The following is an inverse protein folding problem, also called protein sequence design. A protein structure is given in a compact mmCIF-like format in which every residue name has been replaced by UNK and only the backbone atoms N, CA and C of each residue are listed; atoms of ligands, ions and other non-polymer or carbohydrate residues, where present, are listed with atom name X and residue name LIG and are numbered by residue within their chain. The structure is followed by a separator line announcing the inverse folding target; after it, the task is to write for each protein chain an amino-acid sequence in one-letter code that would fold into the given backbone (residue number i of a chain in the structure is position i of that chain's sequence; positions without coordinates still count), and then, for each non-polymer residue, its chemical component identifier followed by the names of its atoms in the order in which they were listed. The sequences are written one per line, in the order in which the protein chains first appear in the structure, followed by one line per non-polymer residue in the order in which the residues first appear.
data_IF_380870948909
#
_entry.id   IF_380870948909
#
_cell.length_a   1.000
_cell.length_b   1.000
_cell.length_c   1.000
_cell.angle_alpha   90.00
_cell.angle_beta   90.00
_cell.angle_gamma   90.00
#
_symmetry.space_group_name_H-M   'P 1'
#
loop_
_entity.id
_entity.type
_entity.pdbx_description
1 polymer ?
#
# COMPACT_ATOMS: atom_id res chain seq x y z
N UNK A 1 71.43 -5.86 -27.11
CA UNK A 1 69.81 -5.96 -26.04
C UNK A 1 68.91 -6.72 -27.25
N UNK A 2 69.32 -7.83 -27.48
CA UNK A 2 68.19 -8.53 -28.66
C UNK A 2 68.13 -9.96 -27.95
N UNK A 3 67.78 -10.80 -27.00
CA UNK A 3 67.88 -11.83 -26.50
C UNK A 3 66.56 -11.64 -25.31
N UNK A 4 65.96 -10.81 -25.39
CA UNK A 4 64.91 -10.62 -24.64
C UNK A 4 63.46 -11.35 -24.93
N UNK A 5 63.40 -11.52 -25.88
CA UNK A 5 61.84 -12.09 -26.75
C UNK A 5 62.18 -13.64 -27.26
N UNK A 6 61.43 -14.32 -26.70
CA UNK A 6 61.55 -15.73 -27.24
C UNK A 6 61.12 -15.36 -28.82
N UNK A 7 61.56 -16.89 -29.73
CA UNK A 7 60.88 -16.97 -30.81
C UNK A 7 59.26 -17.24 -30.92
N UNK A 8 58.75 -16.57 -31.83
CA UNK A 8 57.25 -16.54 -32.14
C UNK A 8 56.49 -18.25 -32.34
N UNK A 9 57.47 -19.21 -32.65
CA UNK A 9 57.06 -20.28 -32.73
C UNK A 9 57.18 -20.98 -31.84
N UNK A 10 57.59 -20.98 -30.59
CA UNK A 10 57.72 -21.43 -29.15
C UNK A 10 55.71 -21.46 -28.74
N UNK A 11 55.20 -22.51 -28.26
CA UNK A 11 54.28 -22.78 -27.79
C UNK A 11 54.66 -22.49 -26.45
N UNK A 12 55.64 -21.89 -25.54
CA UNK A 12 55.14 -21.19 -24.45
C UNK A 12 55.67 -19.82 -24.36
N UNK A 13 56.56 -19.17 -25.78
CA UNK A 13 55.18 -18.27 -25.76
C UNK A 13 54.11 -17.62 -25.98
N UNK A 14 53.64 -18.47 -26.71
CA UNK A 14 51.63 -18.48 -27.20
C UNK A 14 51.04 -19.02 -25.67
N UNK A 15 51.15 -19.29 -24.62
CA UNK A 15 50.79 -19.22 -23.66
C UNK A 15 51.15 -18.33 -22.70
N UNK A 16 52.43 -17.56 -22.79
CA UNK A 16 52.43 -16.32 -22.27
C UNK A 16 52.12 -15.27 -22.59
N UNK A 17 51.81 -15.15 -23.93
CA UNK A 17 50.73 -13.90 -24.51
C UNK A 17 49.47 -14.09 -24.03
N UNK A 18 48.74 -15.73 -23.63
CA UNK A 18 47.19 -15.38 -23.23
C UNK A 18 47.51 -15.26 -21.60
N UNK A 19 48.02 -15.49 -20.89
CA UNK A 19 48.48 -15.41 -19.72
C UNK A 19 48.65 -13.79 -19.62
N UNK A 20 49.11 -12.73 -20.33
CA UNK A 20 49.88 -11.72 -20.00
C UNK A 20 48.12 -10.90 -20.51
N UNK A 21 47.24 -11.46 -21.96
CA UNK A 21 46.47 -10.50 -22.44
C UNK A 21 45.04 -11.33 -21.09
N UNK A 22 45.01 -12.21 -20.88
CA UNK A 22 44.05 -12.39 -19.90
C UNK A 22 43.88 -11.66 -18.26
N UNK A 23 45.70 -11.32 -17.98
CA UNK A 23 45.98 -10.39 -17.10
C UNK A 23 45.56 -8.93 -17.04
N UNK A 24 45.57 -8.65 -18.30
CA UNK A 24 45.78 -7.39 -18.76
C UNK A 24 43.69 -7.12 -19.02
N UNK A 25 43.00 -7.88 -19.17
CA UNK A 25 41.73 -8.23 -19.26
C UNK A 25 41.04 -8.21 -17.90
N UNK A 26 41.96 -8.62 -16.97
CA UNK A 26 41.50 -8.94 -15.47
C UNK A 26 41.60 -7.35 -14.49
N UNK A 27 42.43 -7.03 -14.69
CA UNK A 27 43.17 -5.31 -14.43
C UNK A 27 42.21 -4.21 -15.33
N UNK A 28 41.78 -4.49 -16.41
CA UNK A 28 41.21 -3.29 -17.03
C UNK A 28 39.62 -3.31 -16.84
N UNK A 29 39.24 -4.92 -16.28
CA UNK A 29 37.76 -4.72 -15.95
C UNK A 29 37.52 -4.75 -14.68
N UNK A 30 38.86 -5.04 -13.82
CA UNK A 30 38.84 -4.53 -12.47
C UNK A 30 38.35 -3.09 -12.03
N UNK A 31 39.73 -1.96 -12.92
CA UNK A 31 39.62 -0.63 -13.02
C UNK A 31 38.33 -0.16 -13.71
N UNK A 32 37.66 -0.46 -14.30
CA UNK A 32 36.64 -0.82 -15.06
C UNK A 32 35.05 -0.21 -13.67
N UNK A 33 35.48 -1.36 -13.43
CA UNK A 33 34.85 -1.77 -12.01
C UNK A 33 34.67 -1.00 -10.74
N UNK A 34 36.13 -0.56 -10.09
CA UNK A 34 36.38 0.65 -9.83
C UNK A 34 35.17 2.03 -10.25
N UNK A 35 36.42 2.17 -11.28
CA UNK A 35 35.70 3.34 -11.92
C UNK A 35 34.28 3.63 -12.12
N UNK A 36 33.33 2.75 -12.47
CA UNK A 36 32.28 2.87 -12.44
C UNK A 36 31.45 2.47 -10.86
N UNK A 37 32.09 2.13 -10.21
CA UNK A 37 31.66 2.31 -8.63
C UNK A 37 31.55 3.13 -7.98
N UNK A 38 32.67 4.16 -8.04
CA UNK A 38 32.83 5.99 -8.12
C UNK A 38 31.84 6.22 -8.05
N UNK A 39 31.41 6.32 -9.78
CA UNK A 39 31.28 6.99 -10.52
C UNK A 39 29.55 7.19 -10.24
N UNK A 40 28.85 5.70 -9.76
CA UNK A 40 27.59 5.69 -9.21
C UNK A 40 27.20 5.92 -7.90
N UNK A 41 28.30 5.96 -6.86
CA UNK A 41 28.29 6.40 -5.58
C UNK A 41 28.17 8.08 -5.84
N UNK A 42 29.00 8.95 -6.54
CA UNK A 42 28.87 10.07 -6.18
C UNK A 42 27.32 10.47 -7.21
N UNK A 43 26.85 10.05 -8.35
CA UNK A 43 25.09 9.79 -8.83
C UNK A 43 24.26 9.43 -7.31
N UNK A 44 24.73 8.64 -6.57
CA UNK A 44 23.72 8.34 -5.59
C UNK A 44 23.64 9.34 -4.89
N UNK A 45 24.71 10.23 -4.46
CA UNK A 45 24.99 11.62 -3.48
C UNK A 45 24.31 12.40 -3.94
N UNK A 46 24.19 13.17 -5.35
CA UNK A 46 24.09 14.03 -6.24
C UNK A 46 22.32 13.72 -6.08
N UNK A 47 21.85 12.58 -5.97
CA UNK A 47 20.31 12.32 -6.07
C UNK A 47 19.34 12.54 -4.81
N UNK A 48 20.62 11.71 -3.67
CA UNK A 48 20.37 12.18 -2.25
C UNK A 48 20.18 14.02 -1.66
N UNK A 49 20.96 14.55 -2.47
CA UNK A 49 21.49 15.92 -1.83
C UNK A 49 19.55 16.61 -2.23
N UNK A 50 18.86 15.90 -3.51
CA UNK A 50 17.68 16.16 -3.50
C UNK A 50 16.40 16.67 -3.01
N UNK A 51 16.91 15.90 -1.53
CA UNK A 51 15.80 15.03 -0.21
C UNK A 51 16.53 15.76 0.96
N UNK A 52 17.80 16.43 0.99
CA UNK A 52 18.00 17.26 2.22
C UNK A 52 16.93 18.51 2.35
N UNK A 53 15.86 18.68 2.86
CA UNK A 53 15.24 19.43 3.53
C UNK A 53 15.96 20.23 5.01
N UNK A 54 16.22 21.63 5.15
CA UNK A 54 17.13 22.21 5.92
C UNK A 54 16.11 21.86 7.30
N UNK A 55 15.04 21.09 7.62
CA UNK A 55 14.52 20.99 9.02
C UNK A 55 14.93 19.23 9.57
N UNK A 56 15.92 19.59 10.05
CA UNK A 56 16.85 18.62 10.41
C UNK A 56 16.68 18.66 11.94
N UNK A 57 15.59 17.72 11.93
CA UNK A 57 15.84 17.30 13.77
C UNK A 57 17.08 16.59 14.24
N UNK A 58 17.53 15.56 13.46
CA UNK A 58 18.74 16.04 14.18
C UNK A 58 20.19 16.19 13.43
N UNK A 59 20.58 16.99 14.33
CA UNK A 59 21.91 17.37 13.72
C UNK A 59 23.07 17.11 13.26
N UNK A 60 22.76 16.26 11.98
CA UNK A 60 23.76 15.14 11.93
C UNK A 60 25.21 15.68 10.90
N UNK A 61 25.02 16.75 10.51
CA UNK A 61 26.17 17.74 9.71
C UNK A 61 27.75 17.18 11.30
N UNK A 62 27.30 17.10 12.48
CA UNK A 62 27.81 17.69 12.81
C UNK A 62 28.83 15.92 13.82
N UNK A 63 27.82 14.90 13.63
CA UNK A 63 27.95 13.83 13.99
C UNK A 63 28.91 12.78 13.36
N UNK A 64 30.58 12.38 13.69
CA UNK A 64 31.22 11.42 13.26
C UNK A 64 30.28 10.13 13.04
N UNK A 65 30.32 9.22 11.98
CA UNK A 65 29.91 8.40 11.09
C UNK A 65 30.57 7.25 12.12
N UNK A 66 29.78 6.49 12.58
CA UNK A 66 30.98 5.04 13.44
C UNK A 66 30.13 3.60 12.85
N UNK A 67 31.19 3.41 12.08
CA UNK A 67 30.46 1.44 11.88
C UNK A 67 29.36 1.11 12.90
N UNK A 68 29.61 0.93 14.00
CA UNK A 68 28.80 0.31 14.71
C UNK A 68 27.75 1.24 15.15
N UNK A 69 27.75 2.20 15.27
CA UNK A 69 26.09 3.03 15.53
C UNK A 69 24.77 2.72 14.28
N UNK A 70 25.56 1.86 12.80
CA UNK A 70 24.92 1.92 12.13
C UNK A 70 23.56 0.57 12.35
N UNK A 71 23.33 -0.42 13.31
CA UNK A 71 22.39 -0.66 13.99
C UNK A 71 21.14 -0.49 14.41
N UNK A 72 22.29 0.19 15.53
CA UNK A 72 21.13 1.32 16.42
C UNK A 72 20.16 2.67 15.91
N UNK A 73 21.19 3.25 14.74
CA UNK A 73 20.31 3.86 14.26
C UNK A 73 19.35 3.40 12.92
N UNK A 74 19.75 2.59 13.05
CA UNK A 74 18.57 1.99 11.82
C UNK A 74 17.47 1.19 12.44
N UNK A 75 17.98 0.95 13.89
CA UNK A 75 16.26 0.48 14.77
C UNK A 75 15.96 1.79 15.38
N UNK A 76 16.28 2.75 15.38
CA UNK A 76 15.83 4.14 15.79
C UNK A 76 14.94 4.50 14.52
N UNK A 77 15.35 4.49 13.83
CA UNK A 77 14.66 5.19 12.31
C UNK A 77 13.73 4.10 12.18
N UNK A 78 13.43 3.13 11.96
CA UNK A 78 11.76 1.83 12.11
C UNK A 78 11.35 2.01 13.20
N UNK A 79 11.59 2.07 14.49
CA UNK A 79 10.59 3.27 15.43
C UNK A 79 10.25 4.38 15.19
N UNK A 80 10.18 5.58 14.76
CA UNK A 80 10.13 6.58 14.36
C UNK A 80 9.05 6.15 12.60
N UNK A 81 9.82 5.43 12.07
CA UNK A 81 8.53 4.99 10.98
C UNK A 81 7.36 4.52 11.39
N UNK A 82 7.23 3.90 12.61
CA UNK A 82 6.20 3.09 12.83
C UNK A 82 5.52 3.52 13.82
N UNK A 83 6.23 4.89 14.16
CA UNK A 83 5.78 5.90 15.25
C UNK A 83 4.46 7.17 14.54
N UNK A 84 5.11 6.98 13.54
CA UNK A 84 4.31 7.86 12.22
C UNK A 84 5.30 9.15 12.19
N UNK A 85 6.77 9.19 12.90
CA UNK A 85 7.01 10.36 12.85
C UNK A 85 8.36 10.56 11.68
N UNK A 86 7.78 10.90 10.34
CA UNK A 86 8.14 9.75 8.85
C UNK A 86 9.28 11.00 9.15
N UNK A 87 9.47 12.24 9.31
CA UNK A 87 10.56 13.05 8.30
C UNK A 87 11.74 12.58 9.81
N UNK A 88 11.77 12.38 11.30
CA UNK A 88 13.19 12.01 11.92
C UNK A 88 13.47 10.41 10.99
N UNK A 89 12.51 9.65 10.50
CA UNK A 89 13.34 8.23 10.41
C UNK A 89 13.98 8.70 8.46
N UNK A 90 13.40 9.21 8.10
CA UNK A 90 14.03 9.91 6.28
C UNK A 90 14.93 10.33 6.84
N UNK A 91 15.72 11.46 7.86
CA UNK A 91 16.86 12.00 8.37
C UNK A 91 18.03 10.78 8.70
N UNK A 92 17.20 10.06 9.33
CA UNK A 92 18.41 9.00 9.84
C UNK A 92 18.62 8.05 8.64
N UNK A 93 17.28 7.87 7.97
CA UNK A 93 17.99 6.89 6.69
C UNK A 93 18.70 7.03 5.70
N UNK A 94 18.59 9.11 5.44
CA UNK A 94 19.42 9.86 4.73
C UNK A 94 21.05 9.57 5.29
N UNK A 95 21.15 10.26 6.23
CA UNK A 95 22.27 10.02 7.14
C UNK A 95 23.01 8.94 6.98
N UNK A 96 22.35 7.48 7.08
CA UNK A 96 23.14 6.11 6.84
C UNK A 96 23.39 5.88 5.77
N UNK A 97 22.15 6.13 4.69
CA UNK A 97 22.86 5.70 3.38
C UNK A 97 23.56 6.60 2.89
N UNK A 98 24.23 8.01 2.95
CA UNK A 98 25.19 8.66 2.26
C UNK A 98 26.74 8.48 3.32
N UNK A 99 26.56 7.51 4.59
CA UNK A 99 27.71 7.21 5.28
C UNK A 99 28.26 5.89 5.63
N UNK A 100 27.59 4.85 4.49
CA UNK A 100 27.44 4.05 4.73
C UNK A 100 28.24 3.17 3.39
N UNK A 101 29.54 2.41 3.20
CA UNK A 101 30.27 1.47 2.29
C UNK A 101 29.64 0.65 1.42
N UNK A 102 29.00 -0.10 2.58
CA UNK A 102 27.78 -1.39 1.57
C UNK A 102 26.94 -1.07 1.19
N UNK A 103 27.02 -1.26 -0.55
CA UNK A 103 25.92 -1.29 -1.19
C UNK A 103 24.47 -2.23 -0.75
N UNK A 104 24.72 -3.22 -0.28
CA UNK A 104 23.62 -3.92 -0.06
C UNK A 104 22.75 -3.23 0.86
N UNK A 105 23.51 -2.99 1.67
CA UNK A 105 22.74 -2.23 3.15
C UNK A 105 21.76 -0.56 2.50
N UNK A 106 23.00 -0.09 1.71
CA UNK A 106 22.22 1.09 1.12
C UNK A 106 21.00 0.52 0.22
N UNK A 107 20.81 -0.40 -0.39
CA UNK A 107 19.92 -0.66 -0.97
C UNK A 107 18.45 -0.92 -0.21
N UNK A 108 18.83 -1.90 0.98
CA UNK A 108 17.81 -2.04 1.98
C UNK A 108 17.22 -0.60 2.57
N UNK A 109 18.05 0.23 3.05
CA UNK A 109 18.11 1.53 3.18
C UNK A 109 17.56 2.15 2.49
N UNK A 110 17.42 2.79 0.90
CA UNK A 110 17.01 2.98 0.03
C UNK A 110 15.50 2.54 -0.28
N UNK A 111 14.96 1.38 0.33
CA UNK A 111 13.47 0.80 -0.07
C UNK A 111 12.68 1.50 1.70
N UNK A 112 12.99 1.13 2.50
CA UNK A 112 13.17 1.99 3.73
C UNK A 112 12.63 3.24 3.24
N UNK A 113 13.55 4.34 3.07
CA UNK A 113 13.35 5.37 2.29
C UNK A 113 12.19 5.84 2.02
N UNK A 114 12.45 4.90 0.29
CA UNK A 114 11.19 5.13 -0.14
C UNK A 114 9.78 4.71 0.58
N UNK A 115 9.89 3.50 1.25
CA UNK A 115 8.68 3.34 2.14
C UNK A 115 8.10 4.47 2.94
N UNK A 116 9.10 4.76 3.57
CA UNK A 116 8.53 6.20 4.38
C UNK A 116 7.97 7.51 4.06
N UNK A 117 8.63 7.58 2.92
CA UNK A 117 8.21 8.75 1.96
C UNK A 117 6.61 8.32 1.40
N UNK A 118 6.43 7.07 0.58
CA UNK A 118 5.42 6.95 0.60
C UNK A 118 4.35 6.70 1.41
N UNK A 119 4.63 6.54 3.16
CA UNK A 119 3.64 6.76 4.23
C UNK A 119 3.40 8.04 4.39
N UNK A 120 4.67 9.04 4.56
CA UNK A 120 4.46 10.62 4.64
C UNK A 120 3.76 10.82 3.43
N UNK A 121 3.22 10.14 2.50
CA UNK A 121 2.96 10.98 1.61
C UNK A 121 3.34 11.70 0.10
N UNK A 122 4.75 11.82 0.43
CA UNK A 122 5.79 12.34 -0.34
C UNK A 122 5.79 11.79 -1.80
N UNK A 123 4.71 11.36 -2.35
CA UNK A 123 5.00 10.29 -3.41
C UNK A 123 5.46 10.49 -4.73
N UNK A 124 6.01 11.23 -4.70
CA UNK A 124 7.26 11.90 -6.02
C UNK A 124 8.64 11.32 -5.79
N UNK A 125 8.97 11.35 -4.29
CA UNK A 125 10.25 11.10 -3.99
C UNK A 125 9.90 10.02 -3.59
N UNK A 126 9.10 9.42 -2.84
CA UNK A 126 9.27 7.97 -3.35
C UNK A 126 9.29 7.03 -4.56
N UNK A 127 8.63 7.36 -5.29
CA UNK A 127 8.62 6.82 -6.76
C UNK A 127 10.08 7.23 -7.52
N UNK A 128 10.95 8.30 -7.06
CA UNK A 128 12.03 8.49 -7.51
C UNK A 128 12.92 7.53 -7.29
N UNK A 129 13.00 7.21 -5.73
CA UNK A 129 14.21 6.00 -4.94
C UNK A 129 13.50 4.72 -5.72
N UNK A 130 12.14 4.63 -5.52
CA UNK A 130 12.04 2.89 -5.89
C UNK A 130 12.33 2.77 -7.62
N UNK A 131 12.50 3.94 -8.61
CA UNK A 131 12.89 3.79 -10.02
C UNK A 131 14.30 3.89 -10.23
N UNK A 132 14.91 4.42 -8.92
CA UNK A 132 16.23 4.16 -8.96
C UNK A 132 16.59 2.70 -8.08
N UNK A 133 15.94 2.18 -7.17
CA UNK A 133 16.21 0.77 -6.88
C UNK A 133 16.36 -0.02 -8.14
N UNK A 134 15.41 -0.08 -8.70
CA UNK A 134 14.97 -0.98 -9.74
C UNK A 134 16.05 -0.62 -11.10
N UNK A 135 16.42 0.88 -11.34
CA UNK A 135 16.97 0.45 -12.27
C UNK A 135 19.01 -0.26 -11.97
N UNK A 136 18.78 -0.62 -11.00
CA UNK A 136 19.74 -1.21 -10.12
C UNK A 136 19.47 -3.12 -10.17
N UNK A 137 17.78 -3.08 -9.42
CA UNK A 137 17.42 -4.56 -9.32
C UNK A 137 15.96 -4.62 -9.60
N UNK A 138 15.98 -4.94 -10.98
CA UNK A 138 14.95 -4.66 -12.02
C UNK A 138 14.15 -5.81 -11.25
N UNK A 139 14.41 -6.60 -10.67
CA UNK A 139 13.43 -8.30 -10.31
C UNK A 139 13.02 -7.91 -8.63
N UNK A 140 13.32 -6.63 -8.44
CA UNK A 140 13.07 -6.37 -7.09
C UNK A 140 11.07 -6.37 -6.98
N UNK A 141 11.06 -7.32 -6.83
CA UNK A 141 9.06 -7.29 -6.16
C UNK A 141 8.32 -6.58 -5.17
N UNK A 142 9.15 -6.56 -4.33
CA UNK A 142 8.97 -5.28 -3.16
C UNK A 142 8.64 -4.31 -3.43
N UNK A 143 9.68 -3.78 -4.29
CA UNK A 143 9.98 -2.65 -4.41
C UNK A 143 8.67 -2.13 -6.09
N UNK A 144 9.01 -3.35 -6.85
CA UNK A 144 7.60 -3.29 -8.01
C UNK A 144 6.50 -3.47 -7.56
N UNK A 145 5.88 -4.05 -6.35
CA UNK A 145 4.82 -3.52 -5.40
C UNK A 145 4.36 -1.97 -5.25
N UNK A 146 5.54 -1.64 -4.35
CA UNK A 146 5.77 0.01 -3.58
C UNK A 146 5.75 0.71 -4.89
N UNK A 147 5.92 0.62 -6.08
CA UNK A 147 5.92 1.44 -6.75
C UNK A 147 4.72 1.41 -7.34
N UNK A 148 3.94 0.17 -7.93
CA UNK A 148 2.66 0.03 -8.11
C UNK A 148 1.67 1.09 -7.07
N UNK A 149 1.91 0.94 -5.67
CA UNK A 149 1.22 1.57 -5.11
C UNK A 149 1.54 3.00 -5.39
N UNK A 150 2.36 3.31 -5.28
CA UNK A 150 2.81 5.16 -5.69
C UNK A 150 2.03 5.44 -6.51
N UNK A 151 1.88 5.00 -8.05
CA UNK A 151 1.56 5.00 -8.95
C UNK A 151 -0.13 5.22 -8.94
N UNK A 152 -0.58 4.43 -8.17
CA UNK A 152 -2.09 4.36 -7.79
C UNK A 152 -2.33 5.42 -7.02
N UNK A 153 -1.54 5.57 -6.02
CA UNK A 153 -2.24 6.57 -4.95
C UNK A 153 -2.23 8.16 -5.59
N UNK A 154 -0.93 8.52 -6.61
CA UNK A 154 -1.09 9.36 -7.55
C UNK A 154 -2.28 9.33 -8.83
N UNK A 155 -3.17 8.18 -9.08
CA UNK A 155 -4.06 8.60 -9.97
C UNK A 155 -3.33 7.89 -11.26
N UNK A 156 -2.37 7.28 -11.41
CA UNK A 156 -1.71 7.10 -12.50
C UNK A 156 -1.80 5.35 -12.94
N UNK A 157 -2.95 5.25 -12.85
CA UNK A 157 -3.69 3.59 -12.99
C UNK A 157 -2.75 2.74 -14.62
N UNK A 158 -2.69 3.93 -15.57
CA UNK A 158 -1.92 3.38 -16.81
C UNK A 158 -0.63 2.64 -16.24
N UNK A 159 0.58 3.72 -15.22
CA UNK A 159 1.56 3.27 -15.13
C UNK A 159 1.76 2.19 -13.83
N UNK A 160 0.85 2.05 -13.15
CA UNK A 160 0.51 1.43 -11.80
C UNK A 160 0.02 -0.18 -12.58
N UNK A 161 -0.90 -0.26 -13.64
CA UNK A 161 -0.71 -1.21 -14.45
C UNK A 161 0.56 -1.61 -15.26
N UNK A 162 1.34 -0.73 -15.84
CA UNK A 162 2.62 -1.31 -16.66
C UNK A 162 3.62 -2.49 -14.99
N UNK A 163 3.21 -2.55 -14.00
CA UNK A 163 4.14 -3.17 -12.95
C UNK A 163 3.14 -4.69 -12.88
N UNK A 164 1.99 -5.20 -13.45
CA UNK A 164 1.21 -6.54 -13.64
C UNK A 164 2.58 -7.12 -14.61
N UNK A 165 2.89 -7.17 -15.66
CA UNK A 165 3.52 -7.49 -16.55
C UNK A 165 5.30 -8.42 -15.42
N UNK A 166 5.65 -7.34 -15.37
CA UNK A 166 7.21 -7.45 -14.48
C UNK A 166 7.00 -8.17 -13.27
N UNK A 167 5.25 -8.20 -12.45
CA UNK A 167 5.33 -9.48 -11.11
C UNK A 167 5.32 -10.56 -12.03
N UNK A 168 4.24 -10.70 -13.07
CA UNK A 168 3.60 -11.97 -13.90
C UNK A 168 4.96 -12.97 -13.80
N UNK A 169 6.15 -12.16 -14.98
CA UNK A 169 7.79 -12.78 -15.17
C UNK A 169 8.19 -13.47 -13.96
N UNK A 170 7.90 -12.53 -12.54
CA UNK A 170 8.75 -13.29 -11.52
C UNK A 170 7.29 -14.10 -10.63
N UNK A 171 6.62 -14.36 -11.31
CA UNK A 171 5.81 -15.98 -10.86
C UNK A 171 4.73 -15.06 -9.62
N UNK A 172 4.77 -14.02 -9.67
CA UNK A 172 3.19 -13.46 -8.28
C UNK A 172 1.90 -13.62 -8.85
N UNK A 173 1.23 -13.84 -8.11
CA UNK A 173 -0.46 -13.96 -8.96
C UNK A 173 -0.83 -12.67 -8.42
N UNK A 174 -0.98 -11.83 -9.60
CA UNK A 174 -1.30 -10.49 -10.04
C UNK A 174 -2.62 -10.70 -9.95
N UNK A 175 -3.78 -11.28 -10.43
CA UNK A 175 -5.22 -11.47 -10.47
C UNK A 175 -5.97 -10.04 -9.86
N UNK A 176 -5.71 -10.15 -8.29
CA UNK A 176 -6.44 -9.61 -7.13
C UNK A 176 -6.40 -8.04 -7.28
N UNK A 177 -4.43 -7.77 -7.70
CA UNK A 177 -4.07 -6.35 -7.81
C UNK A 177 -4.48 -5.96 -9.33
N UNK A 178 -4.69 -6.48 -10.13
CA UNK A 178 -5.54 -6.49 -11.24
C UNK A 178 -6.64 -5.96 -11.70
N UNK A 179 -7.30 -6.32 -10.58
CA UNK A 179 -8.97 -6.47 -10.89
C UNK A 179 -9.49 -5.66 -9.65
N UNK A 180 -8.20 -5.00 -8.63
CA UNK A 180 -8.07 -3.81 -7.90
C UNK A 180 -8.11 -2.14 -8.48
N UNK A 181 -7.02 -2.61 -9.50
CA UNK A 181 -6.66 -1.52 -10.08
C UNK A 181 -7.67 -0.68 -11.55
N UNK A 182 -8.11 -1.88 -11.91
CA UNK A 182 -9.60 -1.79 -13.20
C UNK A 182 -10.36 -1.06 -12.06
N UNK A 183 -11.30 -1.48 -11.01
CA UNK A 183 -11.39 -1.10 -9.86
C UNK A 183 -11.84 0.57 -9.74
N UNK A 184 -10.18 0.80 -9.42
CA UNK A 184 -9.60 2.13 -9.11
C UNK A 184 -9.45 3.23 -10.28
N UNK A 185 -9.67 2.66 -11.57
CA UNK A 185 -9.25 3.06 -12.65
C UNK A 185 -10.75 3.91 -12.80
N UNK A 186 -11.53 2.69 -12.72
CA UNK A 186 -13.29 2.75 -13.17
C UNK A 186 -14.06 3.95 -12.11
N UNK A 187 -13.86 3.92 -10.86
CA UNK A 187 -14.20 4.50 -10.04
C UNK A 187 -13.43 5.95 -10.32
N UNK A 188 -12.48 6.06 -10.41
CA UNK A 188 -11.83 7.84 -10.56
C UNK A 188 -11.95 8.30 -12.08
N UNK A 189 -12.40 7.55 -12.97
CA UNK A 189 -13.00 8.17 -14.32
C UNK A 189 -13.98 9.22 -14.14
N UNK A 190 -13.89 10.33 -14.32
CA UNK A 190 -15.08 11.33 -14.47
C UNK A 190 -15.77 11.68 -15.54
N UNK A 191 -15.18 10.95 -16.85
CA UNK A 191 -15.68 11.03 -18.36
C UNK A 191 -16.56 9.73 -18.36
N UNK A 192 -16.65 8.83 -17.61
CA UNK A 192 -17.61 7.83 -18.38
C UNK A 192 -18.65 8.16 -17.68
N UNK A 193 -19.87 7.52 -17.75
CA UNK A 193 -20.92 8.01 -17.91
C UNK A 193 -21.35 7.06 -16.52
N UNK A 194 -22.68 7.26 -15.52
CA UNK A 194 -22.68 6.72 -14.51
C UNK A 194 -23.29 5.22 -14.80
N UNK A 195 -24.04 4.79 -15.87
CA UNK A 195 -24.90 4.06 -16.41
C UNK A 195 -23.68 2.63 -16.76
N UNK A 196 -22.73 3.06 -17.50
CA UNK A 196 -21.68 2.21 -17.91
C UNK A 196 -20.72 2.04 -17.08
N UNK A 197 -20.59 2.68 -15.76
CA UNK A 197 -19.97 2.51 -14.54
C UNK A 197 -20.49 1.30 -13.69
N UNK A 198 -21.23 1.85 -13.38
CA UNK A 198 -22.37 0.74 -12.91
C UNK A 198 -22.38 -0.72 -13.45
N UNK A 199 -22.34 -0.78 -14.90
CA UNK A 199 -22.63 -1.92 -15.85
C UNK A 199 -21.32 -3.00 -15.98
N UNK A 200 -20.05 -1.87 -15.51
CA UNK A 200 -18.64 -2.44 -15.33
C UNK A 200 -18.14 -3.18 -13.85
N UNK A 201 -19.10 -2.13 -12.87
CA UNK A 201 -18.93 -2.47 -11.52
C UNK A 201 -19.79 -3.68 -11.37
N UNK A 202 -20.51 -3.89 -11.64
CA UNK A 202 -21.76 -5.68 -11.77
C UNK A 202 -20.60 -6.33 -12.34
N UNK A 203 -20.00 -6.50 -13.22
CA UNK A 203 -19.30 -7.64 -14.47
C UNK A 203 -17.94 -7.31 -13.27
N UNK A 204 -17.59 -6.67 -12.81
CA UNK A 204 -16.35 -6.71 -11.97
C UNK A 204 -16.49 -7.34 -10.79
N UNK A 205 -17.59 -7.15 -10.14
CA UNK A 205 -18.23 -8.12 -8.79
C UNK A 205 -17.99 -9.43 -9.33
N UNK A 206 -18.54 -9.73 -10.70
CA UNK A 206 -19.28 -11.43 -10.52
C UNK A 206 -17.55 -11.84 -10.66
N UNK A 207 -16.42 -11.40 -11.85
CA UNK A 207 -15.03 -12.13 -11.72
C UNK A 207 -14.09 -11.45 -10.04
N UNK A 208 -14.49 -10.97 -9.32
CA UNK A 208 -14.07 -10.45 -8.40
C UNK A 208 -14.89 -10.35 -6.92
N UNK A 209 -15.28 -11.65 -6.47
CA UNK A 209 -16.16 -11.33 -5.66
C UNK A 209 -15.53 -10.79 -4.14
N UNK A 210 -13.88 -10.32 -3.82
CA UNK A 210 -13.52 -10.08 -2.35
C UNK A 210 -13.65 -8.34 -3.00
N UNK A 211 -14.00 -7.66 -4.12
CA UNK A 211 -14.27 -6.47 -4.19
C UNK A 211 -15.44 -5.62 -4.03
N UNK A 212 -16.86 -7.09 -3.16
CA UNK A 212 -17.72 -6.64 -2.78
C UNK A 212 -18.30 -5.49 -2.29
N UNK A 213 -17.48 -5.21 -0.95
CA UNK A 213 -17.41 -4.14 -0.40
C UNK A 213 -16.69 -2.98 -0.88
N UNK A 214 -16.17 -2.75 -1.34
CA UNK A 214 -15.65 -1.60 -2.49
C UNK A 214 -16.33 -1.32 -3.50
N UNK A 215 -17.09 -1.83 -4.24
CA UNK A 215 -18.13 -1.70 -5.24
C UNK A 215 -19.59 -1.63 -4.79
N UNK A 216 -19.65 -2.12 -3.70
CA UNK A 216 -21.43 -1.71 -2.95
C UNK A 216 -21.13 0.03 -2.70
N UNK A 217 -19.91 -0.34 -1.82
CA UNK A 217 -20.01 1.54 -1.54
C UNK A 217 -20.00 2.54 -2.61
N UNK A 218 -19.14 2.11 -3.42
CA UNK A 218 -18.98 2.36 -5.03
C UNK A 218 -20.66 3.10 -5.29
N UNK A 219 -21.31 1.86 -6.19
CA UNK A 219 -22.54 2.23 -6.22
C UNK A 219 -23.44 2.62 -5.49
N UNK A 220 -23.76 2.60 -4.21
CA UNK A 220 -24.23 3.52 -3.15
C UNK A 220 -23.59 5.06 -3.43
N UNK A 221 -22.80 5.29 -3.74
CA UNK A 221 -22.31 6.72 -4.17
C UNK A 221 -23.05 7.37 -5.42
N UNK A 222 -22.90 6.40 -6.38
CA UNK A 222 -23.49 6.22 -7.65
C UNK A 222 -24.93 6.25 -8.31
N UNK A 223 -25.77 4.89 -7.67
CA UNK A 223 -26.94 4.92 -7.71
C UNK A 223 -27.52 4.20 -6.34
N UNK A 224 -28.12 4.55 -5.70
CA UNK A 224 -28.93 4.08 -4.45
C UNK A 224 -29.84 2.59 -5.12
N UNK A 225 -30.48 3.46 -5.15
CA UNK A 225 -31.65 2.15 -6.39
C UNK A 225 -30.96 0.57 -7.04
N UNK A 226 -29.94 0.86 -7.70
CA UNK A 226 -29.13 0.06 -8.39
C UNK A 226 -28.39 -0.55 -7.50
N UNK A 227 -27.89 -0.05 -6.62
CA UNK A 227 -27.18 -0.55 -5.24
C UNK A 227 -27.79 -1.13 -4.58
N UNK A 228 -28.86 -1.09 -3.68
CA UNK A 228 -29.69 -2.08 -2.96
C UNK A 228 -29.92 -3.39 -3.80
N UNK A 229 -30.23 -3.48 -5.17
CA UNK A 229 -30.92 -4.51 -5.74
C UNK A 229 -29.14 -5.78 -5.77
N UNK A 230 -28.57 -5.04 -5.17
CA UNK A 230 -26.90 -5.68 -4.81
C UNK A 230 -26.32 -6.10 -4.13
N UNK A 231 -26.95 -5.53 -3.08
CA UNK A 231 -27.04 -6.36 -1.69
C UNK A 231 -27.24 -7.36 -1.50
N UNK A 232 -26.07 -8.34 -0.58
CA UNK A 232 -26.29 -9.72 -0.93
C UNK A 232 -26.46 -9.92 1.00
N UNK A 233 -27.64 -10.38 1.59
CA UNK A 233 -27.92 -10.54 2.87
C UNK A 233 -27.01 -11.48 3.51
N UNK A 234 -26.34 -12.19 2.86
CA UNK A 234 -25.45 -13.30 3.51
C UNK A 234 -23.89 -12.39 3.44
N UNK A 235 -23.85 -11.71 2.99
CA UNK A 235 -22.33 -10.76 3.29
C UNK A 235 -22.68 -9.59 3.97
N UNK A 236 -23.65 -9.36 4.34
CA UNK A 236 -24.30 -8.30 5.35
C UNK A 236 -23.09 -7.70 6.03
N UNK A 237 -22.54 -8.40 6.80
CA UNK A 237 -21.49 -8.35 7.96
C UNK A 237 -19.95 -7.28 7.24
N UNK A 238 -19.51 -7.55 6.10
CA UNK A 238 -18.53 -6.67 5.24
C UNK A 238 -18.78 -5.02 4.95
N UNK A 239 -20.49 -4.55 4.96
CA UNK A 239 -20.72 -3.61 4.85
C UNK A 239 -21.99 -3.23 5.81
N UNK A 240 -21.69 -3.83 7.07
CA UNK A 240 -22.65 -3.76 8.66
C UNK A 240 -22.36 -2.08 8.66
N UNK A 241 -21.06 -1.44 8.64
CA UNK A 241 -20.60 0.13 8.76
C UNK A 241 -21.01 1.05 7.78
N UNK A 242 -21.38 0.43 6.46
CA UNK A 242 -21.74 1.60 5.23
C UNK A 242 -23.04 1.47 5.65
N UNK A 243 -24.04 0.38 5.75
CA UNK A 243 -25.22 0.60 5.72
C UNK A 243 -25.97 1.03 7.04
N UNK A 244 -25.12 1.22 8.20
CA UNK A 244 -25.17 1.94 9.57
C UNK A 244 -24.82 2.93 9.17
N UNK A 245 -24.93 3.70 8.98
CA UNK A 245 -23.67 4.92 8.76
C UNK A 245 -24.93 5.71 6.90
N UNK A 246 -25.07 4.54 6.69
CA UNK A 246 -26.28 5.26 5.41
C UNK A 246 -27.64 6.54 6.14
N UNK A 247 -27.90 7.41 5.30
CA UNK A 247 -28.72 8.37 5.56
C UNK A 247 -30.26 7.65 5.26
N UNK A 248 -30.46 8.05 5.92
CA UNK A 248 -32.06 7.79 5.59
C UNK A 248 -32.85 7.95 4.00
N UNK A 249 -32.91 9.08 3.48
CA UNK A 249 -32.75 9.44 2.54
C UNK A 249 -32.40 8.49 1.07
N UNK A 250 -31.51 7.40 1.14
CA UNK A 250 -31.13 6.46 0.61
C UNK A 250 -31.20 5.09 0.78
N UNK A 251 -32.06 5.14 1.57
CA UNK A 251 -32.56 3.97 2.09
C UNK A 251 -34.28 2.77 0.94
N UNK A 252 -33.98 2.32 0.66
CA UNK A 252 -34.96 1.24 -0.50
C UNK A 252 -35.84 0.59 1.22
N UNK A 253 -36.99 1.03 1.31
CA UNK A 253 -38.04 0.09 2.54
C UNK A 253 -38.60 -0.81 2.22
N UNK A 254 -38.62 -0.85 0.59
CA UNK A 254 -39.23 -2.34 0.28
C UNK A 254 -38.48 -3.60 0.08
N UNK A 255 -37.29 -3.34 -0.22
CA UNK A 255 -36.20 -4.39 -0.04
C UNK A 255 -35.58 -4.41 1.62
N UNK A 256 -35.70 -3.81 2.17
CA UNK A 256 -35.73 -3.40 3.49
C UNK A 256 -36.40 -4.08 4.34
N UNK A 257 -37.55 -4.12 3.84
CA UNK A 257 -38.82 -5.04 4.78
C UNK A 257 -39.39 -6.25 4.12
N UNK A 258 -38.50 -6.75 3.32
CA UNK A 258 -38.59 -8.72 2.80
C UNK A 258 -37.39 -9.07 3.29
N UNK A 259 -36.37 -8.59 3.88
CA UNK A 259 -35.13 -8.92 4.18
C UNK A 259 -35.33 -8.63 6.36
N UNK A 260 -35.35 -9.66 7.12
CA UNK A 260 -34.92 -10.15 7.93
C UNK A 260 -33.74 -9.52 8.84
N UNK A 261 -32.98 -9.07 8.05
CA UNK A 261 -31.37 -9.00 8.83
C UNK A 261 -31.49 -7.24 8.22
N UNK A 262 -31.68 -6.83 7.37
CA UNK A 262 -32.12 -5.49 7.00
C UNK A 262 -32.79 -4.60 7.59
N UNK A 263 -34.18 -5.67 7.79
CA UNK A 263 -35.16 -4.81 8.85
C UNK A 263 -34.59 -4.60 10.33
N UNK A 264 -34.04 -5.73 11.07
CA UNK A 264 -33.37 -5.56 12.01
C UNK A 264 -32.41 -4.87 12.06
N UNK A 265 -31.43 -4.19 11.35
CA UNK A 265 -30.65 -3.01 11.43
C UNK A 265 -31.14 -1.92 11.12
N UNK A 266 -31.98 -2.05 10.19
CA UNK A 266 -32.96 -0.31 10.58
C UNK A 266 -33.58 -0.40 11.66
N UNK A 267 -34.86 -1.35 12.19
CA UNK A 267 -34.91 -1.44 13.59
C UNK A 267 -34.02 -1.09 14.93
N UNK A 268 -33.10 -1.96 14.34
CA UNK A 268 -32.21 -1.19 15.86
C UNK A 268 -31.42 0.25 15.94
N UNK A 269 -31.42 0.64 14.95
CA UNK A 269 -30.66 1.89 13.69
C UNK A 269 -32.12 3.21 14.83
N UNK A 270 -33.26 2.46 14.66
CA UNK A 270 -34.51 3.69 15.17
C UNK A 270 -35.23 4.21 13.85
N UNK A 271 -35.15 3.37 12.57
CA UNK A 271 -35.51 4.09 11.33
C UNK A 271 -36.70 3.11 11.31
N UNK A 272 -37.01 2.33 11.46
CA UNK A 272 -38.14 1.26 11.49
C UNK A 272 -38.98 1.10 13.00
N UNK A 273 -40.42 1.02 12.85
CA UNK A 273 -41.14 1.10 14.55
C UNK A 273 -41.69 -0.69 14.36
N UNK A 274 -41.33 -1.52 13.53
CA UNK A 274 -42.09 -2.85 14.29
C UNK A 274 -40.47 -3.86 14.19
N UNK A 275 -40.84 -4.14 15.20
CA UNK A 275 -39.48 -5.08 15.59
C UNK A 275 -39.96 -6.40 14.85
N UNK A 276 -38.24 -6.29 14.61
CA UNK A 276 -38.09 -7.83 14.22
C UNK A 276 -37.39 -7.99 14.52
N UNK A 277 -36.83 -10.01 15.02
CA UNK A 277 -35.91 -10.06 15.70
C UNK A 277 -34.95 -11.13 14.89
N UNK A 278 -33.94 -11.53 15.05
CA UNK A 278 -32.87 -12.51 14.73
C UNK A 278 -31.73 -12.58 13.40
N UNK A 279 -31.31 -11.01 13.10
CA UNK A 279 -30.47 -10.89 11.99
C UNK A 279 -29.71 -12.23 12.12
N UNK A 280 -29.06 -12.77 13.47
CA UNK A 280 -28.22 -13.55 13.39
C UNK A 280 -26.77 -13.19 13.70
N UNK A 281 -26.61 -11.46 14.16
CA UNK A 281 -25.63 -10.64 13.99
C UNK A 281 -25.83 -10.62 15.72
N UNK A 282 -24.93 -11.08 16.74
CA UNK A 282 -25.28 -10.63 17.97
C UNK A 282 -25.42 -9.25 18.46
N UNK A 283 -24.54 -8.44 17.91
CA UNK A 283 -24.94 -7.18 18.75
C UNK A 283 -26.26 -6.28 17.54
N UNK A 284 -26.48 -6.41 16.82
CA UNK A 284 -27.71 -5.77 16.09
C UNK A 284 -29.11 -6.08 16.86
N UNK A 285 -28.83 -8.33 16.95
CA UNK A 285 -30.27 -8.53 18.03
C UNK A 285 -30.12 -7.61 19.07
N UNK A 286 -29.23 -7.96 19.96
CA UNK A 286 -28.96 -7.08 21.24
C UNK A 286 -29.52 -5.86 21.35
N UNK A 287 -29.07 -5.12 20.45
CA UNK A 287 -29.46 -3.52 19.93
C UNK A 287 -30.84 -3.31 19.74
N UNK A 288 -31.72 -4.20 19.07
CA UNK A 288 -32.82 -4.22 18.42
C UNK A 288 -33.95 -4.93 20.20
N UNK A 289 -33.28 -5.64 20.52
CA UNK A 289 -33.72 -5.84 21.99
C UNK A 289 -33.80 -4.63 23.20
N UNK A 290 -32.90 -4.41 23.12
CA UNK A 290 -32.99 -3.05 23.82
C UNK A 290 -33.60 -2.10 23.64
N UNK A 291 -33.85 -1.62 22.58
CA UNK A 291 -35.00 -0.59 21.64
C UNK A 291 -36.40 -1.33 21.75
N UNK A 292 -36.85 -2.61 22.01
CA UNK A 292 -38.04 -3.59 22.38
C UNK A 292 -38.67 -3.11 23.58
N UNK A 293 -37.54 -2.83 24.67
CA UNK A 293 -37.84 -2.38 26.22
C UNK A 293 -37.67 -1.33 26.66
N UNK A 294 -37.36 -0.06 25.19
CA UNK A 294 -37.53 1.34 25.37
C UNK A 294 -35.80 1.78 25.92
N UNK A 295 -35.14 1.22 25.70
CA UNK A 295 -33.93 1.75 25.90
C UNK A 295 -33.04 1.96 24.27
N UNK A 296 -33.04 2.96 24.00
CA UNK A 296 -32.52 4.16 22.56
C UNK A 296 -31.23 4.46 22.82
N UNK A 297 -30.54 4.52 23.92
CA UNK A 297 -29.43 5.07 23.71
C UNK A 297 -27.95 4.02 23.48
N UNK A 298 -28.43 2.51 22.71
CA UNK A 298 -27.32 2.07 22.38
C UNK A 298 -27.15 2.36 20.75
N UNK A 299 -25.84 2.27 20.51
CA UNK A 299 -25.46 2.60 19.19
C UNK A 299 -24.29 1.29 18.79
N UNK A 300 -23.99 1.48 17.80
CA UNK A 300 -23.05 0.55 17.03
C UNK A 300 -21.54 1.51 16.53
N UNK A 301 -20.38 0.86 17.41
CA UNK A 301 -19.11 1.58 16.84
C UNK A 301 -17.84 0.39 16.38
N UNK A 302 -17.83 1.06 15.37
CA UNK A 302 -17.02 0.07 14.22
C UNK A 302 -15.18 -0.02 14.42
N UNK A 303 -14.78 -1.02 14.56
CA UNK A 303 -13.56 -1.07 14.13
C UNK A 303 -13.18 -2.07 12.60
N UNK A 304 -11.52 -1.77 12.36
CA UNK A 304 -11.18 -2.12 10.53
C UNK A 304 -10.22 -3.13 11.34
N UNK A 305 -10.20 -4.02 10.79
CA UNK A 305 -9.28 -5.33 11.52
C UNK A 305 -8.31 -5.34 9.81
N UNK A 306 -7.25 -5.28 9.62
CA UNK A 306 -6.79 -5.96 8.57
C UNK A 306 -6.26 -7.44 8.77
N UNK A 307 -7.14 -8.27 8.04
CA UNK A 307 -6.83 -9.60 7.41
C UNK A 307 -5.38 -10.16 7.29
N UNK A 308 -4.42 -9.28 6.92
CA UNK A 308 -3.21 -9.26 6.11
C UNK A 308 -2.00 -9.41 7.69
N UNK A 309 -2.05 -8.06 8.13
CA UNK A 309 -1.21 -7.25 9.55
C UNK A 309 -2.02 -7.50 10.61
N UNK A 310 -2.91 -8.20 10.58
CA UNK A 310 -4.18 -8.15 12.06
C UNK A 310 -3.61 -7.13 12.80
N UNK A 311 -3.22 -5.86 12.12
CA UNK A 311 -3.90 -4.15 12.86
C UNK A 311 -5.03 -3.76 12.93
N UNK A 312 -5.67 -3.56 14.05
CA UNK A 312 -6.61 -2.31 13.91
C UNK A 312 -6.70 -1.24 13.37
N UNK A 313 -7.90 -0.39 12.84
CA UNK A 313 -7.83 0.72 12.46
C UNK A 313 -8.94 1.66 13.08
N UNK A 314 -9.15 3.03 13.51
CA UNK A 314 -10.59 3.55 13.70
C UNK A 314 -11.28 3.93 12.52
N UNK A 315 -10.90 3.78 11.29
CA UNK A 315 -11.32 4.27 10.27
C UNK A 315 -11.38 3.22 9.01
N UNK A 316 -12.46 2.95 8.32
CA UNK A 316 -12.34 2.41 6.91
C UNK A 316 -11.23 2.43 6.03
N UNK A 317 -10.79 1.26 5.47
CA UNK A 317 -9.39 1.49 4.52
C UNK A 317 -9.97 0.60 2.83
N UNK A 318 -9.32 1.11 2.19
CA UNK A 318 -9.15 0.15 0.53
C UNK A 318 -7.55 -0.41 1.01
N UNK A 319 -6.51 0.25 1.19
CA UNK A 319 -5.61 -0.15 1.36
C UNK A 319 -5.20 -0.08 2.73
N UNK A 320 -4.73 -1.09 3.54
CA UNK A 320 -4.31 -1.21 5.31
C UNK A 320 -3.30 -0.12 5.22
N UNK A 321 -3.21 0.74 5.97
CA UNK A 321 -2.45 2.10 6.29
C UNK A 321 -1.17 1.74 6.90
N UNK A 322 -1.03 0.53 7.44
CA UNK A 322 0.25 -0.26 7.56
C UNK A 322 1.13 -1.31 6.75
N UNK A 323 0.11 -2.27 6.25
CA UNK A 323 1.30 -3.05 4.76
C UNK A 323 0.41 -2.92 3.41
N UNK A 324 -0.45 -1.61 3.41
CA UNK A 324 -0.66 -1.82 2.05
C UNK A 324 -1.43 -2.79 1.38
N UNK A 325 -1.92 -3.85 1.79
CA UNK A 325 -2.62 -4.85 1.41
C UNK A 325 -4.28 -4.24 1.05
N UNK A 326 -4.82 -4.72 -0.37
CA UNK A 326 -5.93 -5.15 -0.70
C UNK A 326 -6.67 -5.41 -0.69
N UNK A 327 -8.47 -5.55 -0.09
CA UNK A 327 -9.03 -6.47 0.12
C UNK A 327 -9.01 -7.23 1.63
N UNK A 328 -8.60 -6.45 2.24
CA UNK A 328 -8.00 -6.90 3.43
C UNK A 328 -8.52 -6.60 4.68
N UNK A 329 -9.58 -5.38 4.64
CA UNK A 329 -10.41 -4.96 5.51
C UNK A 329 -11.49 -6.38 6.24
N UNK A 330 -11.82 -6.28 7.61
CA UNK A 330 -12.71 -7.04 8.42
C UNK A 330 -13.67 -6.18 9.35
N UNK A 331 -14.59 -5.70 9.16
CA UNK A 331 -15.56 -4.73 10.25
C UNK A 331 -15.82 -5.55 11.12
N UNK A 332 -15.70 -5.03 12.16
CA UNK A 332 -16.00 -5.37 13.49
C UNK A 332 -16.38 -4.53 13.98
N UNK A 333 -17.94 -4.87 14.79
CA UNK A 333 -19.05 -4.21 15.25
C UNK A 333 -18.57 -3.83 16.94
N UNK A 334 -18.91 -3.31 17.62
CA UNK A 334 -19.08 -3.10 19.20
C UNK A 334 -20.33 -2.36 19.66
N UNK A 335 -21.38 -3.05 20.86
CA UNK A 335 -21.96 -2.14 21.07
C UNK A 335 -21.62 -0.78 22.22
N UNK A 336 -22.13 0.51 22.39
CA UNK A 336 -21.58 1.12 22.64
C UNK A 336 -22.84 2.40 23.01
N UNK A 337 -22.36 3.47 23.56
CA UNK A 337 -23.53 4.22 24.57
C UNK A 337 -23.81 5.21 23.41
N UNK A 338 -24.76 5.70 22.95
CA UNK A 338 -25.09 6.71 21.76
C UNK A 338 -24.96 8.19 22.59
N UNK A 339 -23.54 8.41 21.50
CA UNK A 339 -22.71 9.67 22.35
C UNK A 339 -23.58 11.14 20.97
N UNK A 340 -23.69 12.19 21.74
CA UNK A 340 -24.59 13.45 20.83
C UNK A 340 -22.89 13.93 20.12
N UNK A 341 -22.13 13.56 19.89
CA UNK A 341 -21.07 14.22 18.88
C UNK A 341 -21.91 13.68 17.74
N UNK A 342 -22.04 15.26 16.98
CA UNK A 342 -22.49 15.62 15.49
C UNK A 342 -21.11 15.85 14.80
N UNK A 343 -20.35 14.52 15.03
CA UNK A 343 -18.83 14.68 14.05
C UNK A 343 -19.17 14.23 12.84
N UNK A 344 -19.44 15.14 11.47
CA UNK A 344 -19.54 14.71 10.18
C UNK A 344 -18.68 14.18 10.15
N UNK A 345 -18.79 12.84 9.86
CA UNK A 345 -18.16 12.00 9.04
C UNK A 345 -17.16 12.44 7.95
N UNK A 346 -15.80 11.88 8.18
CA UNK A 346 -14.73 12.07 7.33
C UNK A 346 -14.93 10.92 6.23
N UNK A 347 -16.04 10.77 5.61
CA UNK A 347 -16.41 9.62 4.78
C UNK A 347 -15.67 10.23 3.02
#
# INVERSE_FOLDING_TARGET
MEHILPAYNDPLFSILLIITISLIIALATYGWGLYKQQKEAGNLLKFLDKFDSAECALDTEEMPFEAHMFKPLTLLAKAFENSGEYHKAISIYLYLIKNSDNELAKTELMERLGTTYLHAGFLERARSIYVEILRKKPRNKKVLYELGVVYETMQQYDKAKEIIEPLELLDEDTWKLKKFLEFAQLTSDKQLPTETKLQKLQTLLKDEPSLYRQIISAMLKLDTRIAWEHIDPTRLKEILDILWFLPNSQLDLDIISTNTQLSTLYYAKGYLQKPMAQSGIFSLDLIAKARENGFEDAELQFSYLCKKCKQSFPVSFRRCPNCMAINSVEVEEQIAKASTQTDYSLL
#
